data_IF_235555705695
#
_entry.id   IF_235555705695
#
_cell.length_a   1.000
_cell.length_b   1.000
_cell.length_c   1.000
_cell.angle_alpha   90.00
_cell.angle_beta   90.00
_cell.angle_gamma   90.00
#
_symmetry.space_group_name_H-M   'P 1'
#
loop_
_entity.id
_entity.type
_entity.pdbx_description
1 polymer ?
#
# COMPACT_ATOMS: atom_id res chain seq x y z
N UNK A 1 16.47 -6.60 -6.45
CA UNK A 1 15.37 -7.40 -6.21
C UNK A 1 14.53 -5.76 -6.57
N UNK A 2 13.59 -5.47 -7.18
CA UNK A 2 12.92 -4.52 -7.24
C UNK A 2 11.41 -3.89 -6.12
N UNK A 3 11.83 -2.83 -5.84
CA UNK A 3 11.35 -2.36 -4.69
C UNK A 3 10.13 -1.58 -4.68
N UNK A 4 9.20 -0.87 -4.23
CA UNK A 4 8.25 0.38 -4.47
C UNK A 4 9.02 1.36 -4.26
N UNK A 5 9.71 1.24 -3.31
CA UNK A 5 10.46 2.45 -3.32
C UNK A 5 11.65 3.10 -4.53
N UNK A 6 11.83 1.93 -5.20
CA UNK A 6 12.95 1.93 -5.91
C UNK A 6 12.60 0.90 -6.94
N UNK A 7 11.35 0.81 -8.02
CA UNK A 7 11.11 0.24 -8.85
C UNK A 7 12.12 -0.02 -10.16
N UNK A 8 12.45 1.05 -10.52
CA UNK A 8 13.32 0.96 -11.87
C UNK A 8 14.55 1.63 -11.80
N UNK A 9 15.69 1.68 -13.14
CA UNK A 9 16.51 2.88 -12.45
C UNK A 9 16.81 4.01 -12.67
N UNK A 10 15.30 4.39 -13.04
CA UNK A 10 15.15 5.77 -14.04
C UNK A 10 13.91 6.36 -12.54
N UNK A 11 13.51 5.92 -11.46
CA UNK A 11 12.45 6.01 -10.60
C UNK A 11 12.76 6.03 -9.22
N UNK A 12 12.30 6.83 -8.24
CA UNK A 12 12.49 6.26 -6.86
C UNK A 12 11.75 7.17 -6.32
N UNK A 13 11.20 6.54 -5.53
CA UNK A 13 10.03 7.15 -4.16
C UNK A 13 11.02 7.44 -2.82
N UNK A 14 10.67 8.69 -2.62
CA UNK A 14 10.71 9.40 -1.24
C UNK A 14 9.65 9.84 -0.31
N UNK A 15 8.77 9.49 -0.49
CA UNK A 15 7.68 9.86 0.16
C UNK A 15 7.32 9.65 1.71
N UNK A 16 7.85 8.94 2.07
CA UNK A 16 8.24 8.15 3.36
C UNK A 16 9.57 8.51 4.03
N UNK A 17 10.46 8.95 3.21
CA UNK A 17 11.91 9.29 3.78
C UNK A 17 11.48 10.44 4.74
N UNK A 18 12.41 11.01 5.53
CA UNK A 18 12.38 11.75 6.62
C UNK A 18 12.57 13.25 5.73
N UNK A 19 12.42 14.68 6.67
CA UNK A 19 11.67 14.53 7.90
C UNK A 19 10.31 14.18 8.30
N UNK A 20 10.00 13.68 9.44
CA UNK A 20 8.44 13.86 9.59
C UNK A 20 7.42 14.77 9.30
N UNK A 21 6.73 14.29 8.22
CA UNK A 21 5.69 15.20 8.07
C UNK A 21 4.63 15.28 8.56
N UNK A 22 3.93 16.26 8.67
CA UNK A 22 2.09 16.40 8.94
C UNK A 22 1.29 15.35 8.06
N UNK A 23 0.07 15.21 9.17
CA UNK A 23 -0.76 14.33 8.43
C UNK A 23 -1.23 14.95 7.11
N UNK A 24 -1.52 14.35 6.17
CA UNK A 24 -1.61 14.82 4.89
C UNK A 24 -0.97 15.50 3.60
N UNK A 25 0.16 15.69 4.62
CA UNK A 25 1.29 16.10 3.45
C UNK A 25 1.66 15.14 2.16
N UNK A 26 1.52 15.81 1.35
CA UNK A 26 1.82 15.62 0.11
C UNK A 26 2.88 15.99 -0.89
N UNK A 27 4.00 15.57 -1.31
CA UNK A 27 5.16 16.28 -1.75
C UNK A 27 5.08 17.11 -3.36
N UNK A 28 3.77 16.51 -3.90
CA UNK A 28 3.24 17.29 -5.06
C UNK A 28 3.10 18.67 -5.09
N UNK A 29 2.29 18.98 -3.59
CA UNK A 29 1.86 20.26 -3.36
C UNK A 29 3.22 21.42 -3.24
N UNK A 30 4.14 20.99 -3.00
CA UNK A 30 5.96 20.96 -2.32
C UNK A 30 6.54 21.15 -3.76
N UNK A 31 6.55 20.88 -4.88
CA UNK A 31 7.75 20.21 -5.76
C UNK A 31 8.47 21.45 -6.04
N UNK A 32 7.78 22.72 -6.36
CA UNK A 32 8.65 23.62 -6.72
C UNK A 32 9.74 23.93 -5.45
N UNK A 33 9.50 23.85 -4.32
CA UNK A 33 10.12 24.41 -3.28
C UNK A 33 11.32 23.01 -2.90
N UNK A 34 11.10 21.52 -3.53
CA UNK A 34 11.46 20.86 -2.64
C UNK A 34 12.28 20.25 -3.68
N UNK A 35 12.09 20.80 -5.15
CA UNK A 35 12.99 20.62 -5.76
C UNK A 35 14.28 21.56 -5.75
N UNK A 36 14.05 22.51 -5.28
CA UNK A 36 15.10 23.69 -5.35
C UNK A 36 15.77 23.13 -4.05
N UNK A 37 15.38 22.71 -3.19
CA UNK A 37 16.06 21.63 -1.80
C UNK A 37 16.53 20.75 -2.21
N UNK A 38 15.93 19.70 -3.07
CA UNK A 38 17.03 18.74 -3.54
C UNK A 38 18.39 18.90 -4.62
N UNK A 39 18.21 20.14 -5.57
CA UNK A 39 19.45 20.61 -5.78
C UNK A 39 20.27 20.77 -5.22
N UNK A 40 20.13 21.28 -4.18
CA UNK A 40 21.17 22.43 -3.47
C UNK A 40 21.59 20.70 -2.48
N UNK A 41 20.93 20.53 -1.50
CA UNK A 41 21.16 18.80 -1.20
C UNK A 41 22.22 18.20 -1.34
N UNK A 42 22.10 17.80 -2.85
CA UNK A 42 22.84 17.11 -3.87
C UNK A 42 24.11 17.91 -4.26
N UNK A 43 23.94 19.62 -4.29
CA UNK A 43 25.26 20.04 -4.49
C UNK A 43 25.90 20.16 -3.73
N UNK A 44 25.79 20.58 -2.19
CA UNK A 44 26.52 20.42 -0.86
C UNK A 44 26.66 18.90 -0.61
N UNK A 45 26.38 17.91 -0.63
CA UNK A 45 26.43 16.02 -0.77
C UNK A 45 27.28 16.01 -1.22
N UNK A 46 28.11 16.18 -2.53
CA UNK A 46 28.97 16.10 -3.15
C UNK A 46 30.31 17.02 -3.01
N UNK A 47 30.14 18.22 -2.62
CA UNK A 47 30.97 19.70 -2.09
C UNK A 47 31.66 18.89 -1.09
N UNK A 48 31.04 18.25 -0.06
CA UNK A 48 31.51 18.53 1.30
C UNK A 48 31.19 16.90 1.83
N UNK A 49 30.94 15.84 1.08
CA UNK A 49 30.71 14.68 1.23
C UNK A 49 29.77 14.16 2.41
N UNK A 50 29.58 12.93 3.19
CA UNK A 50 28.87 12.85 4.00
C UNK A 50 29.27 13.03 5.40
N UNK A 51 28.56 14.25 5.98
CA UNK A 51 28.75 14.29 7.22
C UNK A 51 27.62 14.52 8.47
N UNK A 52 28.00 14.09 9.64
CA UNK A 52 27.15 13.97 10.91
C UNK A 52 26.68 15.42 11.03
N UNK A 53 24.77 15.49 10.79
CA UNK A 53 23.98 16.64 10.80
C UNK A 53 22.66 16.31 11.31
N UNK A 54 21.85 16.60 12.39
CA UNK A 54 20.87 15.95 12.53
C UNK A 54 20.01 16.68 11.59
N UNK A 55 18.49 16.45 11.73
CA UNK A 55 17.64 16.58 10.94
C UNK A 55 17.01 18.31 11.66
N UNK A 56 17.20 19.24 11.31
CA UNK A 56 16.17 20.04 11.82
C UNK A 56 14.99 20.68 11.21
N UNK A 57 13.59 20.84 12.14
CA UNK A 57 12.57 21.23 11.46
C UNK A 57 11.93 20.04 10.24
N UNK A 58 11.39 21.39 8.78
CA UNK A 58 10.95 20.31 8.35
C UNK A 58 11.79 19.80 6.64
N UNK A 59 12.85 20.09 6.96
CA UNK A 59 14.20 19.47 6.24
C UNK A 59 15.24 18.34 6.13
N UNK A 60 15.13 17.51 5.60
CA UNK A 60 16.06 16.82 5.39
C UNK A 60 17.72 16.68 4.57
N UNK A 61 18.87 17.31 4.82
CA UNK A 61 19.86 17.56 4.46
C UNK A 61 20.04 15.80 3.14
N UNK A 62 19.75 14.67 4.03
CA UNK A 62 20.13 13.06 3.11
C UNK A 62 19.11 13.26 2.60
N UNK A 63 18.13 14.24 1.82
CA UNK A 63 17.38 13.55 0.60
C UNK A 63 17.62 14.53 -0.33
N UNK A 64 17.79 14.36 -1.51
CA UNK A 64 18.28 14.68 -2.84
C UNK A 64 17.77 14.32 -3.97
N UNK A 65 18.41 14.97 -5.32
CA UNK A 65 18.12 14.31 -6.61
C UNK A 65 19.76 13.13 -6.25
N UNK A 66 19.16 11.86 -6.86
CA UNK A 66 20.21 11.03 -6.82
C UNK A 66 20.55 10.70 -8.25
N UNK A 67 20.31 11.75 -9.01
CA UNK A 67 20.97 11.74 -10.78
C UNK A 67 21.41 13.02 -10.86
N UNK A 68 21.93 13.20 -11.81
CA UNK A 68 22.84 14.38 -12.32
C UNK A 68 21.59 15.55 -13.23
N UNK A 69 20.53 14.47 -13.47
CA UNK A 69 19.34 15.08 -14.52
C UNK A 69 18.23 15.45 -13.39
N UNK A 70 18.47 15.51 -12.24
CA UNK A 70 17.40 15.62 -11.12
C UNK A 70 16.20 14.70 -11.73
N UNK A 71 16.10 13.67 -12.02
CA UNK A 71 15.23 12.60 -12.56
C UNK A 71 14.51 11.60 -11.27
N UNK A 72 15.46 11.62 -10.21
CA UNK A 72 15.04 10.06 -9.44
C UNK A 72 15.40 11.60 -8.06
N UNK A 73 14.55 11.26 -7.34
CA UNK A 73 14.90 11.80 -5.65
C UNK A 73 14.66 10.27 -4.72
N UNK A 74 15.42 10.49 -3.71
CA UNK A 74 15.57 9.57 -2.40
C UNK A 74 16.70 10.40 -1.51
N UNK A 75 16.85 9.23 -0.78
CA UNK A 75 18.26 9.53 0.22
C UNK A 75 19.17 9.22 -0.31
N UNK A 76 20.34 10.66 -0.34
CA UNK A 76 21.61 10.37 -0.77
C UNK A 76 22.32 9.22 0.43
N UNK A 77 21.93 9.31 1.79
CA UNK A 77 22.46 8.18 2.64
C UNK A 77 22.50 6.66 2.54
N UNK A 78 21.52 6.63 1.58
CA UNK A 78 20.62 5.42 1.52
C UNK A 78 21.83 3.89 1.24
N UNK A 79 21.92 3.00 1.48
CA UNK A 79 22.71 1.66 0.99
C UNK A 79 22.43 1.42 -0.11
N UNK A 80 21.86 1.64 -0.63
CA UNK A 80 21.28 1.62 -2.62
C UNK A 80 22.34 2.44 -3.41
N UNK A 81 22.60 4.08 -2.34
CA UNK A 81 23.49 4.58 -3.14
C UNK A 81 25.13 4.84 -3.01
N UNK A 82 25.51 4.26 -1.74
CA UNK A 82 26.35 3.90 -1.04
C UNK A 82 27.60 2.94 -1.28
N UNK A 83 26.84 1.75 -2.27
CA UNK A 83 28.34 0.37 -2.20
C UNK A 83 27.34 -0.24 -0.83
N UNK A 84 26.33 -0.39 -0.20
CA UNK A 84 25.58 -1.05 0.87
C UNK A 84 25.93 -0.58 2.14
N UNK A 85 26.57 0.23 1.94
CA UNK A 85 27.33 1.14 3.65
C UNK A 85 25.82 1.89 4.12
N UNK A 86 25.19 1.85 5.04
CA UNK A 86 24.11 2.60 5.12
C UNK A 86 24.55 3.96 6.16
N UNK A 87 24.58 4.70 5.38
CA UNK A 87 25.14 6.28 5.89
C UNK A 87 23.81 7.17 6.42
N UNK A 88 23.16 6.31 6.69
CA UNK A 88 21.13 7.13 7.55
C UNK A 88 21.64 7.59 8.94
N UNK A 89 22.65 6.61 9.85
CA UNK A 89 22.88 7.19 10.93
C UNK A 89 23.27 8.54 11.13
N UNK A 90 23.71 9.52 9.81
CA UNK A 90 24.30 10.52 9.92
C UNK A 90 23.48 11.52 10.18
N UNK A 91 22.08 11.40 10.21
CA UNK A 91 20.69 12.31 10.57
C UNK A 91 20.24 11.92 11.70
N UNK A 92 20.37 11.09 12.25
CA UNK A 92 19.91 10.13 13.76
C UNK A 92 18.36 9.89 13.31
N UNK A 93 18.30 9.01 12.03
CA UNK A 93 16.77 8.79 11.59
C UNK A 93 17.17 7.31 11.26
N UNK A 94 18.08 6.57 11.07
CA UNK A 94 18.40 5.31 10.65
C UNK A 94 17.38 4.29 11.28
N UNK A 95 17.55 4.71 12.50
CA UNK A 95 16.73 3.40 13.14
C UNK A 95 15.12 3.41 12.67
N UNK A 96 14.82 4.71 12.67
CA UNK A 96 13.52 5.26 11.64
C UNK A 96 13.48 4.71 10.63
N UNK A 97 14.31 4.78 9.77
CA UNK A 97 14.50 4.36 7.80
C UNK A 97 14.38 2.86 7.80
N UNK A 98 14.82 2.17 8.44
CA UNK A 98 14.83 0.93 8.80
C UNK A 98 13.84 0.15 8.82
N UNK A 99 12.88 0.89 10.06
CA UNK A 99 12.05 0.18 10.47
C UNK A 99 10.42 0.79 10.30
N UNK A 100 10.63 1.92 9.30
CA UNK A 100 9.24 2.34 8.81
C UNK A 100 9.13 1.47 7.12
N UNK A 101 7.77 1.56 7.24
CA UNK A 101 7.83 0.86 5.38
C UNK A 101 6.80 1.15 5.31
N UNK A 102 5.78 2.30 4.09
CA UNK A 102 4.42 2.52 4.12
C UNK A 102 3.63 0.86 3.84
N UNK A 103 2.53 0.66 4.16
CA UNK A 103 1.60 -0.07 3.82
C UNK A 103 1.84 -0.40 2.36
N UNK A 104 1.69 0.28 1.49
CA UNK A 104 1.73 -0.38 0.16
C UNK A 104 3.04 -0.73 -0.11
N UNK A 105 4.32 -0.60 0.15
CA UNK A 105 5.64 -1.38 -0.06
C UNK A 105 5.49 -2.19 0.85
N UNK A 106 4.83 -2.11 1.58
CA UNK A 106 4.57 -3.38 2.71
C UNK A 106 3.94 -4.80 1.54
N UNK A 107 2.92 -4.64 1.43
CA UNK A 107 2.13 -4.80 0.38
C UNK A 107 2.96 -5.57 -0.87
N UNK A 108 3.41 -4.69 -1.58
CA UNK A 108 3.98 -5.35 -2.83
C UNK A 108 5.39 -6.14 -2.32
N UNK A 109 5.69 -5.81 -1.61
CA UNK A 109 6.98 -6.46 -1.49
C UNK A 109 6.50 -7.87 -1.01
N UNK A 110 5.38 -8.32 -0.69
CA UNK A 110 4.96 -10.05 -0.67
C UNK A 110 3.92 -10.22 -1.82
N UNK A 111 4.22 -9.40 -2.76
CA UNK A 111 4.13 -10.18 -4.25
C UNK A 111 5.27 -10.84 -4.49
N UNK A 112 4.98 -12.19 -5.68
CA UNK A 112 6.20 -12.70 -6.05
C UNK A 112 6.46 -12.12 -7.57
N UNK A 113 7.58 -12.39 -7.61
CA UNK A 113 8.60 -11.22 -8.77
C UNK A 113 7.51 -11.00 -10.29
N UNK A 114 6.81 -11.83 -10.77
CA UNK A 114 6.20 -11.79 -11.78
C UNK A 114 5.05 -10.82 -11.42
N UNK A 115 4.23 -10.88 -10.50
CA UNK A 115 3.55 -9.90 -9.92
C UNK A 115 3.93 -8.55 -9.33
N UNK A 116 5.25 -8.67 -9.25
CA UNK A 116 6.01 -7.13 -8.96
C UNK A 116 5.58 -6.63 -10.55
N UNK A 117 6.35 -7.44 -11.58
CA UNK A 117 6.87 -6.62 -13.12
C UNK A 117 5.46 -6.57 -13.43
N UNK A 118 4.20 -7.51 -13.08
CA UNK A 118 3.24 -7.25 -14.31
C UNK A 118 2.36 -5.61 -13.75
N UNK A 119 2.54 -5.02 -12.06
CA UNK A 119 1.70 -3.92 -11.67
C UNK A 119 2.98 -2.79 -12.20
N UNK A 120 4.06 -2.87 -12.31
CA UNK A 120 5.02 -2.04 -12.53
C UNK A 120 4.99 -1.12 -13.72
N UNK A 121 4.73 -1.28 -15.23
CA UNK A 121 4.28 -0.72 -16.03
C UNK A 121 3.39 0.56 -15.82
N UNK A 122 1.81 0.26 -14.85
CA UNK A 122 1.48 1.35 -13.99
C UNK A 122 1.93 2.95 -14.10
N UNK A 123 3.31 2.55 -13.72
CA UNK A 123 4.09 4.38 -13.23
C UNK A 123 4.85 4.43 -14.42
N UNK A 124 4.80 3.79 -15.12
CA UNK A 124 5.87 4.27 -16.30
C UNK A 124 5.20 5.79 -16.67
N UNK A 125 6.51 6.35 -17.24
CA UNK A 125 6.48 8.16 -17.47
C UNK A 125 6.11 8.78 -15.95
N UNK A 126 6.07 8.64 -14.83
CA UNK A 126 5.96 9.39 -13.78
C UNK A 126 7.25 9.87 -13.02
N UNK A 127 7.34 11.07 -13.22
CA UNK A 127 8.18 11.70 -12.46
C UNK A 127 8.32 11.31 -10.94
N UNK A 128 9.41 11.37 -10.11
CA UNK A 128 9.58 11.27 -8.55
C UNK A 128 8.61 11.75 -7.90
N UNK A 129 8.27 13.28 -8.36
CA UNK A 129 7.47 13.52 -7.49
C UNK A 129 5.96 12.81 -7.51
N UNK A 130 5.31 13.31 -8.51
CA UNK A 130 4.54 12.23 -8.91
C UNK A 130 4.03 10.84 -8.58
N UNK A 131 5.32 10.07 -8.41
CA UNK A 131 5.63 8.74 -8.00
C UNK A 131 5.72 8.93 -6.73
N UNK A 132 6.28 10.05 -5.60
CA UNK A 132 6.00 10.08 -4.31
C UNK A 132 4.92 10.36 -3.45
N UNK A 133 4.23 10.92 -4.31
CA UNK A 133 2.69 11.42 -4.31
C UNK A 133 1.66 10.52 -3.96
N UNK A 134 0.82 10.47 -2.71
CA UNK A 134 0.23 9.46 -2.32
C UNK A 134 -1.39 9.30 -3.08
N UNK A 135 -1.57 11.08 -3.87
CA UNK A 135 -3.20 11.31 -4.87
C UNK A 135 -2.37 10.92 -6.04
N UNK A 136 -1.15 10.86 -5.99
CA UNK A 136 -1.05 10.70 -8.17
C UNK A 136 -0.57 9.30 -8.31
N UNK A 137 0.18 9.01 -7.65
CA UNK A 137 0.72 7.51 -7.50
C UNK A 137 -0.35 5.99 -7.58
N UNK A 138 -0.55 5.43 -8.72
CA UNK A 138 -1.85 4.49 -8.43
C UNK A 138 -0.98 3.27 -8.09
N UNK A 139 0.04 3.31 -8.03
CA UNK A 139 0.37 1.73 -6.75
C UNK A 139 0.29 2.16 -5.71
N UNK A 140 -0.03 3.21 -5.15
CA UNK A 140 -0.26 3.54 -4.20
C UNK A 140 -1.88 3.30 -3.16
N UNK A 141 -2.67 3.29 -4.15
CA UNK A 141 -3.80 2.67 -4.15
C UNK A 141 -4.06 1.23 -3.90
N UNK A 142 -3.20 0.72 -5.17
CA UNK A 142 -3.35 -0.34 -6.00
C UNK A 142 -2.92 -1.68 -4.91
N UNK A 143 -2.12 -1.44 -4.40
CA UNK A 143 -1.42 -2.30 -3.17
C UNK A 143 -1.84 -2.56 -2.01
N UNK A 144 -3.02 -1.31 -1.46
CA UNK A 144 -3.88 -2.10 -0.10
C UNK A 144 -4.70 -3.22 -0.67
N UNK A 145 -5.23 -3.24 -1.61
CA UNK A 145 -6.09 -4.41 -1.97
C UNK A 145 -5.28 -5.95 -1.39
N UNK A 146 -3.92 -5.83 -1.44
CA UNK A 146 -2.75 -6.67 -0.99
C UNK A 146 -2.62 -7.99 -1.81
N UNK A 147 -1.70 -9.17 -1.92
CA UNK A 147 -1.63 -10.07 -2.58
C UNK A 147 -2.83 -10.68 -2.74
N UNK A 148 -3.38 -11.28 -1.69
CA UNK A 148 -4.59 -12.07 -1.96
C UNK A 148 -5.63 -11.84 -3.17
N UNK A 149 -5.87 -10.79 -3.40
CA UNK A 149 -6.63 -10.37 -4.20
C UNK A 149 -5.90 -9.59 -5.59
N UNK A 150 -4.86 -8.87 -5.26
CA UNK A 150 -4.04 -8.67 -6.85
C UNK A 150 -3.58 -10.02 -7.70
N UNK A 151 -2.98 -10.51 -6.49
CA UNK A 151 -2.37 -11.89 -7.51
C UNK A 151 -3.05 -13.14 -8.23
N UNK A 152 -4.49 -13.28 -7.32
CA UNK A 152 -5.30 -14.29 -8.77
C UNK A 152 -5.90 -13.35 -9.70
N UNK A 153 -6.13 -11.83 -9.36
CA UNK A 153 -6.26 -10.92 -10.53
C UNK A 153 -4.89 -10.81 -11.82
N UNK A 154 -3.87 -11.06 -11.41
CA UNK A 154 -2.82 -10.77 -12.39
C UNK A 154 -2.84 -12.46 -13.07
N UNK A 155 -3.04 -13.40 -12.28
CA UNK A 155 -2.76 -14.71 -12.44
C UNK A 155 -3.92 -14.94 -14.10
N UNK A 156 -5.22 -14.48 -13.71
CA UNK A 156 -6.36 -13.98 -14.73
C UNK A 156 -5.96 -13.52 -15.99
N UNK A 157 -5.60 -12.65 -15.71
CA UNK A 157 -4.79 -11.46 -16.67
C UNK A 157 -3.61 -11.89 -17.76
N UNK A 158 -2.52 -12.77 -17.07
CA UNK A 158 -1.78 -13.75 -17.62
C UNK A 158 -2.55 -14.60 -18.62
N UNK A 159 -3.62 -15.65 -18.18
CA UNK A 159 -4.07 -16.23 -18.82
C UNK A 159 -4.90 -15.71 -20.23
N UNK A 160 -5.93 -14.89 -19.71
CA UNK A 160 -6.34 -14.03 -20.68
C UNK A 160 -5.48 -13.19 -21.64
N UNK A 161 -4.01 -12.72 -21.80
CA UNK A 161 -3.46 -12.21 -22.40
C UNK A 161 -3.78 -10.71 -22.25
N UNK A 162 -3.92 -10.52 -21.03
CA UNK A 162 -4.83 -8.84 -20.66
C UNK A 162 -3.34 -8.07 -19.93
N UNK A 163 -3.03 -6.81 -20.41
CA UNK A 163 -2.43 -5.62 -19.70
C UNK A 163 -2.76 -5.32 -18.47
N UNK A 164 -1.76 -5.02 -17.80
CA UNK A 164 -2.30 -4.18 -16.18
C UNK A 164 -3.24 -3.13 -16.96
N UNK A 165 -3.75 -2.26 -17.92
CA UNK A 165 -4.53 -1.45 -18.20
C UNK A 165 -5.87 -2.22 -18.42
N UNK A 166 -5.78 -2.78 -19.97
CA UNK A 166 -7.14 -3.69 -19.69
C UNK A 166 -7.76 -4.33 -18.47
N UNK A 167 -7.09 -5.11 -17.75
CA UNK A 167 -7.36 -5.44 -16.51
C UNK A 167 -8.29 -4.59 -14.94
N UNK A 168 -7.36 -3.12 -15.32
CA UNK A 168 -8.17 -2.48 -14.65
C UNK A 168 -9.55 -1.74 -15.58
N UNK A 169 -9.55 -1.92 -16.31
CA UNK A 169 -10.37 -1.19 -17.20
C UNK A 169 -11.87 -2.45 -16.76
N UNK A 170 -11.47 -3.70 -16.77
CA UNK A 170 -12.30 -4.53 -16.99
C UNK A 170 -12.93 -4.71 -15.09
N UNK A 171 -11.96 -4.67 -14.14
CA UNK A 171 -12.15 -4.38 -12.81
C UNK A 171 -12.10 -3.51 -12.04
N UNK A 172 -13.12 -2.58 -12.68
CA UNK A 172 -13.50 -1.43 -12.42
C UNK A 172 -13.38 -0.89 -10.82
N UNK A 173 -14.12 -1.82 -10.10
CA UNK A 173 -13.52 -1.35 -8.53
C UNK A 173 -12.22 -1.54 -7.93
N UNK A 174 -11.25 -2.08 -8.62
CA UNK A 174 -9.96 -1.89 -8.23
C UNK A 174 -9.78 -0.32 -7.92
N UNK A 175 -10.22 0.23 -9.23
CA UNK A 175 -10.15 1.95 -8.80
C UNK A 175 -11.73 2.90 -8.27
N UNK A 176 -12.43 2.09 -8.01
CA UNK A 176 -13.69 2.65 -7.71
C UNK A 176 -13.46 3.11 -6.06
N UNK A 177 -13.67 4.33 -6.06
CA UNK A 177 -13.87 5.04 -4.51
C UNK A 177 -14.50 4.19 -3.31
N UNK A 178 -15.80 4.08 -4.13
CA UNK A 178 -16.95 3.00 -3.48
C UNK A 178 -16.35 1.76 -2.41
N UNK A 179 -15.32 1.41 -3.31
CA UNK A 179 -14.43 -0.11 -2.51
C UNK A 179 -13.27 0.31 -2.08
N UNK A 180 -13.16 1.15 -0.37
CA UNK A 180 -11.70 1.26 -0.30
C UNK A 180 -10.80 -0.04 -0.15
N UNK A 181 -9.96 -0.13 -0.50
CA UNK A 181 -9.05 -1.38 -0.16
C UNK A 181 -8.68 -2.14 0.46
N UNK A 182 -8.51 -1.70 1.46
CA UNK A 182 -8.44 -2.30 2.99
C UNK A 182 -9.65 -2.74 4.03
N UNK A 183 -10.88 -1.94 3.87
CA UNK A 183 -12.29 -2.34 3.98
C UNK A 183 -12.28 -3.18 3.02
N UNK A 184 -12.55 -3.56 2.06
CA UNK A 184 -12.83 -4.03 1.24
C UNK A 184 -12.58 -5.70 0.65
N UNK A 185 -11.06 -5.34 0.43
CA UNK A 185 -10.04 -6.73 0.05
C UNK A 185 -10.53 -8.07 1.01
N UNK A 186 -10.61 -8.35 2.29
CA UNK A 186 -11.40 -9.87 3.22
C UNK A 186 -12.43 -9.96 2.06
N UNK A 187 -13.38 -9.38 2.06
CA UNK A 187 -14.74 -9.71 1.29
C UNK A 187 -14.15 -10.17 -0.30
N UNK A 188 -13.36 -9.61 -1.20
CA UNK A 188 -13.27 -9.90 -2.73
C UNK A 188 -12.20 -11.06 -2.39
N UNK A 189 -11.72 -10.95 -1.52
CA UNK A 189 -10.70 -12.30 -1.26
C UNK A 189 -11.70 -13.78 -1.49
N UNK A 190 -12.40 -14.02 -0.57
CA UNK A 190 -13.32 -14.90 0.02
C UNK A 190 -14.18 -15.09 -1.27
N UNK A 191 -14.85 -14.03 -2.55
CA UNK A 191 -15.16 -14.46 -3.32
C UNK A 191 -14.43 -14.67 -4.82
N UNK A 192 -13.04 -14.22 -4.50
CA UNK A 192 -11.88 -14.66 -5.74
C UNK A 192 -11.58 -16.27 -5.23
N UNK A 193 -11.43 -16.92 -4.16
CA UNK A 193 -11.16 -18.28 -3.48
C UNK A 193 -12.44 -18.99 -4.00
N UNK A 194 -13.45 -18.98 -4.00
CA UNK A 194 -14.64 -19.56 -4.29
C UNK A 194 -15.01 -19.72 -5.75
N UNK A 195 -14.47 -18.61 -6.53
CA UNK A 195 -14.51 -18.60 -8.03
C UNK A 195 -13.51 -18.11 -8.58
N UNK A 196 -12.29 -19.06 -9.01
CA UNK A 196 -11.41 -19.00 -9.08
C UNK A 196 -11.85 -19.06 -10.82
N UNK A 197 -11.44 -18.04 -11.79
CA UNK A 197 -11.93 -17.96 -13.11
C UNK A 197 -13.56 -17.60 -13.54
N UNK A 198 -14.45 -17.11 -12.32
CA UNK A 198 -15.91 -16.44 -13.40
C UNK A 198 -15.46 -14.74 -13.60
N UNK A 199 -14.41 -14.37 -13.54
CA UNK A 199 -13.79 -13.03 -14.25
C UNK A 199 -14.19 -12.60 -15.70
N UNK A 200 -14.47 -13.24 -16.35
CA UNK A 200 -14.71 -13.38 -17.59
C UNK A 200 -15.54 -12.32 -18.16
N UNK A 201 -16.57 -11.61 -17.05
CA UNK A 201 -17.43 -10.68 -17.33
C UNK A 201 -17.28 -9.86 -15.83
N UNK A 202 -17.13 -8.70 -15.68
CA UNK A 202 -17.21 -8.09 -14.83
C UNK A 202 -18.28 -7.76 -13.86
N UNK A 203 -19.52 -7.91 -14.02
CA UNK A 203 -20.51 -7.15 -13.71
C UNK A 203 -20.97 -8.53 -12.57
N UNK A 204 -20.88 -9.78 -12.67
CA UNK A 204 -20.78 -10.86 -12.20
C UNK A 204 -19.89 -10.83 -10.52
N UNK A 205 -18.99 -10.53 -10.61
CA UNK A 205 -17.60 -10.15 -9.81
C UNK A 205 -17.72 -9.50 -8.54
N UNK A 206 -18.32 -8.16 -9.40
CA UNK A 206 -18.72 -7.20 -8.20
C UNK A 206 -20.03 -6.92 -7.80
N UNK A 207 -20.84 -7.83 -8.01
CA UNK A 207 -22.19 -8.15 -8.34
C UNK A 207 -22.45 -8.78 -6.81
N UNK A 208 -21.45 -10.16 -7.20
CA UNK A 208 -20.81 -10.70 -5.73
C UNK A 208 -20.84 -10.32 -4.40
N UNK A 209 -19.58 -9.22 -4.71
CA UNK A 209 -18.95 -9.14 -3.72
C UNK A 209 -19.93 -7.56 -2.81
N UNK A 210 -20.78 -6.93 -3.83
CA UNK A 210 -21.86 -6.06 -3.32
C UNK A 210 -23.16 -6.95 -2.41
N UNK A 211 -23.48 -8.13 -2.55
CA UNK A 211 -24.59 -8.98 -2.27
C UNK A 211 -23.80 -9.38 -1.15
N UNK A 212 -22.87 -9.80 -0.86
CA UNK A 212 -22.20 -10.80 0.03
C UNK A 212 -21.68 -9.41 1.20
N UNK A 213 -21.52 -8.11 0.93
CA UNK A 213 -21.33 -6.90 1.57
C UNK A 213 -22.83 -6.86 2.18
N UNK A 214 -23.66 -6.77 1.34
CA UNK A 214 -25.02 -6.70 1.68
C UNK A 214 -25.60 -7.50 2.60
N UNK A 215 -24.98 -8.86 2.91
CA UNK A 215 -26.30 -9.89 3.66
C UNK A 215 -25.37 -9.64 4.78
N UNK A 216 -23.55 -9.53 5.06
CA UNK A 216 -22.66 -9.68 6.11
C UNK A 216 -23.32 -8.41 6.91
N UNK A 217 -23.46 -7.09 6.08
CA UNK A 217 -24.31 -5.69 6.89
C UNK A 217 -25.13 -6.36 7.51
N UNK A 218 -26.20 -7.02 7.04
CA UNK A 218 -27.61 -7.59 7.60
C UNK A 218 -27.30 -8.66 8.58
N UNK A 219 -26.52 -9.15 9.15
CA UNK A 219 -26.37 -9.96 10.38
C UNK A 219 -26.37 -9.26 11.69
N UNK A 220 -27.70 -9.70 12.11
CA UNK A 220 -27.57 -8.71 13.64
C UNK A 220 -26.15 -8.99 14.66
N UNK A 221 -25.33 -10.00 14.04
CA UNK A 221 -24.33 -10.00 14.98
C UNK A 221 -23.28 -8.75 14.81
N UNK A 222 -23.54 -8.19 13.86
CA UNK A 222 -22.62 -6.92 13.57
C UNK A 222 -23.13 -5.66 14.16
N UNK A 223 -24.78 -6.16 14.66
CA UNK A 223 -25.07 -4.66 15.36
C UNK A 223 -24.59 -4.62 16.46
N UNK A 224 -24.04 -5.22 17.50
CA UNK A 224 -24.08 -5.31 18.74
C UNK A 224 -22.84 -4.70 19.14
N UNK A 225 -23.24 -4.11 20.77
CA UNK A 225 -22.14 -3.25 20.64
C UNK A 225 -21.06 -3.71 21.49
N UNK A 226 -19.54 -3.98 20.66
CA UNK A 226 -18.37 -4.80 21.15
C UNK A 226 -17.39 -4.23 22.22
N UNK A 227 -17.65 -3.07 22.30
CA UNK A 227 -16.23 -2.50 23.34
C UNK A 227 -16.37 -2.98 24.93
N UNK A 228 -17.60 -3.83 25.07
CA UNK A 228 -18.11 -4.07 26.36
C UNK A 228 -17.63 -5.76 26.85
N UNK A 229 -17.22 -5.97 26.03
CA UNK A 229 -16.93 -8.12 26.23
C UNK A 229 -15.33 -7.79 27.37
N UNK A 230 -15.94 -8.74 28.14
CA UNK A 230 -14.87 -8.68 29.32
C UNK A 230 -13.32 -9.26 28.62
N UNK A 231 -12.81 -9.29 27.80
CA UNK A 231 -11.77 -9.71 27.21
C UNK A 231 -11.63 -9.12 25.71
N UNK A 232 -12.42 -7.94 24.95
CA UNK A 232 -12.14 -6.85 24.06
C UNK A 232 -10.50 -6.47 24.03
N UNK A 233 -9.89 -7.11 22.69
CA UNK A 233 -8.72 -6.42 22.48
C UNK A 233 -9.12 -5.63 21.41
N UNK A 234 -7.84 -4.50 21.39
CA UNK A 234 -8.05 -3.80 20.25
C UNK A 234 -8.06 -4.46 19.21
N UNK A 235 -8.74 -4.38 17.81
CA UNK A 235 -8.87 -5.27 16.52
C UNK A 235 -7.67 -5.56 15.63
N UNK A 236 -7.21 -4.22 15.85
CA UNK A 236 -5.85 -4.97 15.10
C UNK A 236 -4.77 -5.63 15.84
N UNK A 237 -4.61 -5.87 16.73
CA UNK A 237 -3.86 -6.85 17.86
C UNK A 237 -4.71 -8.67 17.84
N UNK A 238 -6.09 -8.76 16.86
CA UNK A 238 -6.71 -9.97 17.15
C UNK A 238 -5.98 -10.92 16.78
N UNK A 239 -5.48 -12.34 17.20
CA UNK A 239 -4.85 -13.20 16.25
C UNK A 239 -5.38 -13.69 14.95
N UNK A 240 -5.52 -12.96 13.86
CA UNK A 240 -6.24 -13.01 13.19
C UNK A 240 -6.34 -12.55 11.71
N UNK A 241 -6.57 -12.90 10.46
CA UNK A 241 -5.89 -12.49 9.47
C UNK A 241 -5.76 -10.95 9.08
N UNK A 242 -5.31 -10.10 8.77
CA UNK A 242 -4.75 -8.73 8.50
C UNK A 242 -5.82 -8.01 8.28
N UNK A 243 -6.39 -8.61 7.26
CA UNK A 243 -7.15 -7.73 6.34
C UNK A 243 -8.70 -8.12 6.65
N UNK A 244 -8.85 -9.12 7.42
CA UNK A 244 -10.42 -9.16 8.54
C UNK A 244 -10.39 -8.21 9.41
N UNK A 245 -8.91 -8.70 10.04
CA UNK A 245 -8.82 -7.10 11.20
C UNK A 245 -9.23 -5.88 10.40
N UNK A 246 -8.56 -5.35 9.15
CA UNK A 246 -8.93 -4.23 8.67
C UNK A 246 -10.44 -4.10 8.39
N UNK A 247 -11.11 -5.49 7.77
CA UNK A 247 -12.69 -4.99 8.15
C UNK A 247 -13.41 -4.77 8.82
N UNK A 248 -12.90 -5.58 9.94
CA UNK A 248 -13.52 -5.02 11.25
C UNK A 248 -13.48 -3.83 11.78
N UNK A 249 -12.31 -3.11 11.44
CA UNK A 249 -12.12 -1.73 12.14
C UNK A 249 -12.77 -1.10 11.45
N UNK A 250 -12.29 -0.92 10.13
CA UNK A 250 -12.32 -0.21 9.37
C UNK A 250 -14.03 0.11 8.34
N UNK A 251 -14.14 -1.31 7.77
CA UNK A 251 -15.62 -1.25 7.48
C UNK A 251 -16.56 -1.58 8.73
N UNK A 252 -16.42 -2.17 9.65
CA UNK A 252 -17.87 -2.09 10.35
C UNK A 252 -17.30 -0.46 11.37
N UNK A 253 -16.52 -0.57 11.62
CA UNK A 253 -15.81 0.55 12.81
C UNK A 253 -15.45 -0.21 13.83
N UNK A 254 -15.46 -1.29 13.98
CA UNK A 254 -15.07 -2.02 15.26
C UNK A 254 -13.83 -1.36 15.86
N UNK A 255 -13.60 -0.90 17.21
CA UNK A 255 -12.46 -0.63 17.61
C UNK A 255 -11.50 -2.10 18.90
N UNK A 256 -12.61 -2.09 19.43
CA UNK A 256 -12.11 -3.46 20.08
C UNK A 256 -13.44 -4.63 19.68
N UNK A 257 -12.59 -6.04 19.70
CA UNK A 257 -13.43 -7.48 19.43
C UNK A 257 -12.83 -8.32 20.66
N UNK A 258 -13.39 -9.22 21.38
CA UNK A 258 -13.04 -10.40 22.00
C UNK A 258 -12.50 -11.48 20.65
N UNK A 259 -11.65 -12.17 20.85
CA UNK A 259 -11.23 -13.09 19.94
C UNK A 259 -12.17 -14.06 19.26
N UNK A 260 -13.08 -14.88 20.86
CA UNK A 260 -13.92 -15.69 20.37
C UNK A 260 -15.63 -15.15 18.96
N UNK A 261 -15.84 -13.76 19.79
CA UNK A 261 -16.49 -13.24 19.01
C UNK A 261 -16.40 -12.83 17.49
N UNK A 262 -14.80 -12.14 17.19
CA UNK A 262 -14.61 -12.00 16.11
C UNK A 262 -14.79 -13.22 15.26
N UNK A 263 -13.85 -14.65 15.38
CA UNK A 263 -13.66 -15.56 15.11
C UNK A 263 -15.54 -16.45 14.75
N UNK A 264 -16.56 -16.16 15.49
CA UNK A 264 -17.84 -16.57 14.93
C UNK A 264 -18.46 -15.64 14.06
N UNK A 265 -18.01 -14.20 13.92
CA UNK A 265 -18.45 -13.49 12.94
C UNK A 265 -17.59 -13.80 11.05
N UNK A 266 -16.36 -14.31 11.41
CA UNK A 266 -15.44 -14.71 10.49
C UNK A 266 -16.36 -15.97 9.95
N UNK A 267 -16.57 -16.64 10.70
CA UNK A 267 -16.75 -18.43 10.13
C UNK A 267 -17.99 -17.77 9.73
N UNK A 268 -19.42 -16.86 10.38
CA UNK A 268 -20.68 -16.73 9.29
C UNK A 268 -20.07 -15.91 7.97
N UNK A 269 -19.51 -15.32 8.07
CA UNK A 269 -19.07 -14.64 6.70
C UNK A 269 -18.63 -15.39 5.50
N UNK A 270 -17.85 -16.39 6.13
CA UNK A 270 -17.46 -17.66 5.16
C UNK A 270 -18.01 -18.44 5.22
N UNK A 271 -19.42 -19.05 6.05
CA UNK A 271 -20.65 -19.81 5.29
C UNK A 271 -21.27 -19.01 4.82
N UNK A 272 -21.89 -17.82 4.35
CA UNK A 272 -22.48 -16.93 3.70
C UNK A 272 -21.84 -17.16 2.58
N UNK A 273 -20.50 -16.61 2.30
CA UNK A 273 -19.76 -16.96 0.89
C UNK A 273 -19.67 -18.25 0.35
N UNK A 274 -19.47 -19.35 1.20
CA UNK A 274 -20.00 -20.56 0.22
C UNK A 274 -21.32 -21.16 -0.22
N UNK A 275 -21.93 -20.46 0.64
CA UNK A 275 -23.80 -20.63 -0.12
C UNK A 275 -23.97 -20.61 -1.15
N UNK A 276 -22.91 -19.96 -2.17
CA UNK A 276 -22.70 -19.70 -3.79
C UNK A 276 -22.51 -20.20 -4.52
N UNK A 277 -21.79 -21.68 -4.14
CA UNK A 277 -21.19 -22.63 -5.05
C UNK A 277 -21.95 -24.12 -4.64
#
# INVERSE_FOLDING_TARGET
MKTLCAPTPELACFGCCPPIRPAHYDPLDFAGSLRREFIENRRTFLQEGPRYRPIVGYSCWGLGFLDARGRRAGCLLHPFQNEGRDLRYLIDYGNKCHRESCEPSRMFSLLPPEGREFWLPLVRGLNTFLYSSPRANPLFHLMLWGPHVLEPLRTLAHYMNWTETELLQRHRFLLDSAWPPRTSRYLFRLVLERFPGTTGSDEPFEELCRELRRRVLSLPEIRLPHDTLPESVYTHRLPMEPDFCDFLRLGLGWRKASPRHAGRIKDRIEEIAKEWG
#
